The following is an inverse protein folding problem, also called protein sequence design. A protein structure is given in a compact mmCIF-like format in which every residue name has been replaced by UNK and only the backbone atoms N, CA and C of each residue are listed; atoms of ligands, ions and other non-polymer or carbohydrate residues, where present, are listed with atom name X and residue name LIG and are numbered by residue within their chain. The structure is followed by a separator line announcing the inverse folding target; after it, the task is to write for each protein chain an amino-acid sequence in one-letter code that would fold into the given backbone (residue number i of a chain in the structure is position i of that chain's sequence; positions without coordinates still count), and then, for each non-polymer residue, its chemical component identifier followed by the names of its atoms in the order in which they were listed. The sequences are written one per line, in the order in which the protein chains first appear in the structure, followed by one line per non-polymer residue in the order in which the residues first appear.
data_IF_571619016225
#
_entry.id   IF_571619016225
#
_cell.length_a   1.000
_cell.length_b   1.000
_cell.length_c   1.000
_cell.angle_alpha   90.00
_cell.angle_beta   90.00
_cell.angle_gamma   90.00
#
_symmetry.space_group_name_H-M   'P 1'
#
loop_
_entity.id
_entity.type
_entity.pdbx_description
1 polymer ?
#
# COMPACT_ATOMS: atom_id res chain seq x y z
N UNK A 1 -10.63 27.73 3.98
CA UNK A 1 -10.65 28.10 5.11
C UNK A 1 -10.99 27.24 6.24
N UNK A 2 -9.53 26.96 6.93
CA UNK A 2 -9.76 26.32 8.08
C UNK A 2 -11.03 25.89 9.08
N UNK A 3 -11.77 26.93 9.54
CA UNK A 3 -12.86 27.08 10.53
C UNK A 3 -13.88 26.20 9.30
N UNK A 4 -14.30 26.15 7.91
CA UNK A 4 -14.73 25.19 7.51
C UNK A 4 -14.87 23.58 7.43
N UNK A 5 -13.59 23.24 8.04
CA UNK A 5 -13.21 21.69 8.13
C UNK A 5 -13.41 21.92 9.28
N UNK A 6 -12.98 22.80 10.43
CA UNK A 6 -13.36 22.72 12.04
C UNK A 6 -14.95 22.54 12.33
N UNK A 7 -15.84 22.99 11.86
CA UNK A 7 -17.15 23.25 11.60
C UNK A 7 -17.64 21.63 11.35
N UNK A 8 -16.86 20.77 10.60
CA UNK A 8 -17.63 19.65 10.33
C UNK A 8 -16.83 18.45 10.60
N UNK A 9 -15.75 18.51 11.70
CA UNK A 9 -14.72 17.39 12.16
C UNK A 9 -14.02 17.80 13.15
N UNK A 10 -15.18 17.41 15.09
CA UNK A 10 -14.56 17.93 16.15
C UNK A 10 -13.66 17.97 16.90
N UNK A 11 -12.79 16.97 15.94
CA UNK A 11 -11.27 16.56 16.56
C UNK A 11 -10.46 16.42 14.96
N UNK A 12 -9.95 17.10 14.36
CA UNK A 12 -8.77 17.66 13.48
C UNK A 12 -7.58 17.23 13.61
N UNK A 13 -7.11 16.46 13.22
CA UNK A 13 -5.29 16.70 13.31
C UNK A 13 -4.87 17.63 12.41
N UNK A 14 -4.01 18.32 12.03
CA UNK A 14 -3.32 19.50 11.80
C UNK A 14 -1.63 18.98 12.06
N UNK A 15 -1.09 18.52 10.07
CA UNK A 15 -0.13 18.33 10.59
C UNK A 15 0.99 18.95 8.75
N UNK A 16 1.88 19.23 8.56
CA UNK A 16 2.71 20.00 8.05
C UNK A 16 2.41 18.97 6.55
N UNK A 17 2.43 19.80 5.39
CA UNK A 17 1.95 19.57 4.25
C UNK A 17 3.39 19.38 3.53
N UNK A 18 3.85 17.80 3.06
CA UNK A 18 4.56 17.44 2.64
C UNK A 18 4.72 17.35 1.25
N UNK A 19 5.46 18.58 0.20
CA UNK A 19 5.19 17.95 -1.06
C UNK A 19 6.47 17.28 -1.64
N UNK A 20 5.96 15.91 -1.61
CA UNK A 20 7.34 14.78 -2.24
C UNK A 20 6.87 13.90 -3.20
N UNK A 21 7.39 12.77 -3.51
CA UNK A 21 7.03 11.13 -3.70
C UNK A 21 6.54 10.74 -2.85
N UNK A 22 4.90 10.46 -3.48
CA UNK A 22 4.08 9.40 -2.73
C UNK A 22 4.58 7.93 -2.93
N UNK A 23 4.53 7.37 -1.53
CA UNK A 23 5.09 5.85 -1.84
C UNK A 23 3.51 5.62 -1.01
N UNK A 24 3.10 3.65 -1.38
CA UNK A 24 2.22 2.85 -0.67
C UNK A 24 3.22 1.75 -0.78
N UNK A 25 3.53 1.21 0.26
CA UNK A 25 4.70 -0.08 0.76
C UNK A 25 4.19 -0.90 0.88
N UNK A 26 3.73 -2.18 0.42
CA UNK A 26 2.85 -3.18 0.45
C UNK A 26 3.31 -4.36 1.35
N UNK A 27 2.66 -5.00 2.02
CA UNK A 27 4.15 -5.51 3.00
C UNK A 27 3.06 -6.98 3.55
N UNK A 28 3.55 -8.46 3.93
CA UNK A 28 3.53 -9.32 4.37
C UNK A 28 3.94 -9.61 5.61
N UNK A 29 3.46 -10.05 6.49
CA UNK A 29 3.77 -10.39 8.19
C UNK A 29 3.76 -11.58 8.38
N UNK A 30 4.61 -13.00 8.87
CA UNK A 30 3.92 -14.04 9.36
C UNK A 30 3.15 -13.68 10.70
N UNK A 31 2.74 -14.97 11.49
CA UNK A 31 2.03 -14.88 12.38
C UNK A 31 2.74 -14.72 13.82
N UNK A 32 4.34 -14.33 13.24
CA UNK A 32 4.97 -13.74 14.57
C UNK A 32 5.35 -12.43 14.30
N UNK A 33 4.47 -11.53 13.50
CA UNK A 33 4.94 -10.20 12.93
C UNK A 33 6.17 -10.11 12.92
N UNK A 34 6.72 -11.12 12.09
CA UNK A 34 7.85 -11.09 11.24
C UNK A 34 7.71 -10.20 9.72
N UNK A 35 8.53 -9.86 9.31
CA UNK A 35 8.19 -9.32 7.37
C UNK A 35 8.58 -10.32 6.73
N UNK A 36 7.69 -10.64 5.97
CA UNK A 36 8.11 -11.69 4.86
C UNK A 36 8.49 -10.93 3.99
N UNK A 37 7.98 -10.01 3.38
CA UNK A 37 8.38 -9.37 2.03
C UNK A 37 7.61 -7.99 2.57
N UNK A 38 8.05 -6.86 1.64
CA UNK A 38 7.73 -5.51 0.70
C UNK A 38 7.65 -5.64 -0.25
N UNK A 39 7.09 -4.36 -0.62
CA UNK A 39 7.46 -3.68 -2.35
C UNK A 39 6.75 -2.06 -1.97
N UNK A 40 7.52 -0.86 -2.14
CA UNK A 40 7.68 -0.25 -2.56
C UNK A 40 6.47 0.28 -3.83
N UNK A 41 5.47 0.63 -3.81
CA UNK A 41 4.98 1.35 -4.83
C UNK A 41 4.78 3.15 -5.02
N UNK A 42 5.27 3.70 -5.88
CA UNK A 42 5.08 4.85 -6.11
C UNK A 42 4.02 5.48 -6.76
N UNK A 43 3.50 6.46 -6.11
CA UNK A 43 2.12 6.98 -6.82
C UNK A 43 2.12 8.04 -7.63
N UNK A 44 2.56 7.69 -8.74
CA UNK A 44 2.99 8.73 -10.31
C UNK A 44 1.84 9.70 -10.00
N UNK A 45 0.99 9.14 -9.87
CA UNK A 45 -0.21 10.10 -10.19
C UNK A 45 -1.68 9.49 -9.31
N UNK A 46 -2.12 11.00 -8.61
CA UNK A 46 -3.36 10.27 -7.49
C UNK A 46 -4.30 11.11 -7.73
N UNK A 47 -5.43 10.78 -7.56
CA UNK A 47 -7.04 11.04 -7.32
C UNK A 47 -7.76 10.75 -6.56
N UNK A 48 -8.54 11.56 -5.63
CA UNK A 48 -9.22 11.40 -4.71
C UNK A 48 -8.64 10.16 -3.66
N UNK A 49 -7.72 10.25 -3.32
CA UNK A 49 -6.46 9.32 -2.55
C UNK A 49 -6.41 8.30 -3.17
N UNK A 50 -6.80 8.00 -4.50
CA UNK A 50 -6.70 6.70 -5.45
C UNK A 50 -5.14 6.73 -6.09
N UNK A 51 -4.22 6.05 -6.47
CA UNK A 51 -3.12 6.04 -7.29
C UNK A 51 -3.84 5.66 -8.78
N UNK A 52 -4.12 6.40 -9.16
CA UNK A 52 -4.37 6.37 -10.80
C UNK A 52 -3.26 5.75 -11.99
N UNK A 53 -2.39 6.09 -11.77
CA UNK A 53 -0.75 6.14 -12.51
C UNK A 53 0.28 5.62 -11.06
N UNK A 54 0.71 3.93 -11.07
CA UNK A 54 1.65 4.08 -10.38
C UNK A 54 2.48 2.84 -10.51
N UNK A 55 3.72 2.85 -9.84
CA UNK A 55 5.16 2.26 -10.64
C UNK A 55 5.96 1.51 -9.18
N UNK A 56 5.60 -0.06 -9.45
CA UNK A 56 6.81 -1.04 -8.57
C UNK A 56 7.92 -0.38 -8.65
N UNK A 57 8.76 -0.02 -7.40
CA UNK A 57 9.92 0.57 -7.51
C UNK A 57 10.95 -0.32 -6.48
N UNK A 58 12.23 -0.54 -6.96
CA UNK A 58 12.92 -1.06 -5.86
C UNK A 58 14.13 0.01 -4.79
N UNK A 59 13.19 0.28 -3.82
CA UNK A 59 13.75 0.56 -2.99
C UNK A 59 13.73 0.51 -1.62
N UNK A 60 15.18 0.01 -0.98
CA UNK A 60 15.39 -1.07 -0.17
C UNK A 60 15.68 0.11 1.14
N UNK A 61 15.71 1.29 1.23
CA UNK A 61 15.90 2.10 1.97
C UNK A 61 14.33 2.63 2.62
N UNK A 62 13.14 2.29 1.71
CA UNK A 62 11.33 2.38 1.99
C UNK A 62 11.35 1.35 2.36
N UNK A 63 11.56 0.02 2.03
CA UNK A 63 11.20 -0.97 2.43
C UNK A 63 12.18 -1.12 4.30
N UNK A 64 12.90 -0.81 4.25
CA UNK A 64 13.67 -1.06 5.60
C UNK A 64 13.03 -0.18 6.72
N UNK A 65 12.51 0.86 6.28
CA UNK A 65 11.98 2.02 7.26
C UNK A 65 10.26 1.65 7.76
N UNK A 66 9.89 1.11 6.66
CA UNK A 66 7.92 0.41 6.42
C UNK A 66 8.36 -0.85 7.33
N UNK A 67 9.29 -1.95 6.64
CA UNK A 67 9.08 -3.28 7.29
C UNK A 67 9.67 -2.52 9.48
N UNK A 68 10.49 -2.01 9.34
CA UNK A 68 10.49 -1.30 11.08
C UNK A 68 9.31 -0.90 11.95
N UNK A 69 8.82 0.12 10.81
CA UNK A 69 7.36 0.13 11.39
C UNK A 69 6.37 -1.04 11.76
N UNK A 70 6.09 -1.66 10.27
CA UNK A 70 5.10 -3.36 10.87
C UNK A 70 5.78 -3.88 11.96
N UNK A 71 6.56 -4.22 12.16
CA UNK A 71 7.50 -5.14 13.22
C UNK A 71 7.23 -4.49 14.17
N UNK A 72 7.41 -3.27 14.93
CA UNK A 72 7.46 -2.71 15.77
C UNK A 72 6.18 -2.47 16.30
N UNK A 73 4.92 -2.61 15.26
CA UNK A 73 3.40 -2.46 15.66
C UNK A 73 3.16 -3.96 15.43
N UNK A 74 4.17 -5.26 15.84
CA UNK A 74 3.74 -6.42 15.51
C UNK A 74 2.51 -6.52 14.63
N UNK A 75 2.10 -6.24 13.34
CA UNK A 75 1.59 -6.52 12.78
C UNK A 75 1.96 -7.09 11.89
N UNK A 76 0.65 -8.72 12.01
CA UNK A 76 0.35 -9.73 11.58
C UNK A 76 -0.10 -9.65 9.93
N UNK A 77 -0.18 -10.46 9.24
CA UNK A 77 -0.69 -10.75 7.84
C UNK A 77 -0.61 -9.59 7.34
N UNK A 78 -1.51 -9.15 5.80
CA UNK A 78 -1.46 -7.81 4.94
C UNK A 78 -1.37 -6.50 5.68
N UNK A 79 -0.48 -5.72 5.48
CA UNK A 79 -0.18 -4.43 5.56
C UNK A 79 0.08 -3.43 4.56
N UNK A 80 0.06 -1.91 4.64
CA UNK A 80 0.67 -1.40 3.71
C UNK A 80 0.56 -0.12 5.09
N UNK A 81 1.94 0.78 4.61
CA UNK A 81 2.79 2.00 5.18
C UNK A 81 3.20 2.98 4.23
N UNK A 82 2.41 3.83 4.29
CA UNK A 82 2.52 4.94 3.11
C UNK A 82 3.73 6.37 3.88
N UNK A 83 4.31 6.46 2.44
CA UNK A 83 5.80 7.16 3.06
C UNK A 83 5.45 8.48 2.01
N UNK A 84 6.05 9.33 2.12
CA UNK A 84 6.11 10.26 1.20
C UNK A 84 8.39 10.39 1.23
N UNK A 85 8.68 10.62 0.29
CA UNK A 85 10.17 10.75 0.47
C UNK A 85 10.15 12.11 -0.26
N UNK A 86 11.46 13.16 0.19
CA UNK A 86 11.28 14.93 0.12
C UNK A 86 12.53 14.84 0.91
N UNK A 87 13.52 15.11 -0.58
CA UNK A 87 15.09 15.43 -0.01
C UNK A 87 15.82 14.62 0.61
N UNK A 88 15.47 13.40 -0.22
CA UNK A 88 15.93 11.94 0.50
C UNK A 88 16.19 11.62 2.15
N UNK A 89 14.67 12.61 2.80
CA UNK A 89 14.06 12.04 3.51
C UNK A 89 12.53 11.51 3.78
N UNK A 90 12.72 10.40 4.24
CA UNK A 90 11.30 9.63 4.44
C UNK A 90 10.26 9.92 6.05
N UNK A 91 9.49 9.97 5.21
CA UNK A 91 8.11 10.41 6.62
C UNK A 91 7.04 9.77 5.93
N UNK A 92 6.91 8.82 7.25
CA UNK A 92 5.81 7.78 7.22
C UNK A 92 4.66 9.14 7.35
N UNK A 93 3.44 8.50 7.33
CA UNK A 93 2.24 9.09 6.91
C UNK A 93 1.03 8.37 7.61
N UNK A 94 0.65 6.83 6.91
CA UNK A 94 -0.26 6.64 7.61
C UNK A 94 0.22 4.70 7.57
N UNK A 95 -0.01 4.17 8.65
CA UNK A 95 -0.77 2.56 8.75
C UNK A 95 -1.38 2.05 8.10
N UNK A 96 -1.56 0.82 7.55
CA UNK A 96 -3.33 0.28 7.37
C UNK A 96 -2.55 -1.49 7.43
N UNK A 97 -3.12 -1.76 8.39
CA UNK A 97 -3.48 -3.57 8.99
C UNK A 97 -4.09 -3.96 8.15
N UNK A 98 -4.52 -4.19 6.80
CA UNK A 98 -5.22 -4.46 5.82
C UNK A 98 -4.60 -4.59 4.40
N UNK A 99 -5.02 -5.06 3.60
CA UNK A 99 -4.75 -4.70 2.18
C UNK A 99 -4.60 -3.78 1.85
N UNK A 100 -3.77 -2.88 1.03
CA UNK A 100 -3.72 -2.22 -0.16
C UNK A 100 -4.56 -2.19 -1.13
N UNK A 101 -6.05 -0.97 -0.85
CA UNK A 101 -6.65 -0.96 -1.62
C UNK A 101 -6.36 -0.41 -2.76
N UNK A 102 -5.63 0.21 -3.02
CA UNK A 102 -5.14 1.17 -4.07
C UNK A 102 -3.68 0.33 -4.78
N UNK A 103 -2.82 -0.28 -4.14
CA UNK A 103 -1.69 -0.76 -4.61
C UNK A 103 -1.43 -2.61 -4.86
N UNK A 104 -2.30 -3.09 -4.57
CA UNK A 104 -3.03 -4.69 -4.47
C UNK A 104 -2.64 -5.14 -6.09
N UNK A 105 -3.34 -4.39 -7.22
CA UNK A 105 -3.60 -5.35 -8.23
C UNK A 105 -1.95 -5.26 -9.06
N UNK A 106 -1.16 -4.11 -8.48
CA UNK A 106 -0.06 -4.17 -8.97
C UNK A 106 0.83 -4.75 -8.24
N UNK A 107 1.03 -4.67 -7.30
CA UNK A 107 1.52 -5.91 -6.30
C UNK A 107 1.14 -7.55 -7.07
N UNK A 108 0.41 -7.66 -7.07
CA UNK A 108 0.12 -8.80 -7.50
C UNK A 108 0.69 -9.25 -8.38
N UNK A 109 0.40 -8.18 -9.53
CA UNK A 109 0.90 -8.15 -11.18
C UNK A 109 2.31 -8.28 -11.23
N UNK A 110 3.34 -7.63 -10.04
CA UNK A 110 4.60 -7.84 -10.40
C UNK A 110 5.04 -8.87 -9.07
N UNK A 111 4.49 -10.02 -9.06
CA UNK A 111 4.70 -10.82 -8.70
C UNK A 111 4.88 -10.77 -7.09
N UNK A 112 4.07 -10.24 -6.29
CA UNK A 112 4.05 -10.34 -5.13
C UNK A 112 2.40 -10.40 -4.60
N UNK A 113 1.99 -11.61 -4.64
CA UNK A 113 1.00 -12.09 -4.77
C UNK A 113 0.61 -12.58 -3.35
N UNK A 114 0.14 -11.07 -2.42
CA UNK A 114 0.08 -11.60 -1.21
C UNK A 114 -1.35 -12.44 -0.96
N UNK A 115 -2.31 -12.64 -1.02
CA UNK A 115 -3.34 -13.21 -1.11
C UNK A 115 -3.11 -14.73 -1.46
N UNK A 116 -2.22 -15.02 -2.38
CA UNK A 116 -2.43 -16.43 -2.47
C UNK A 116 -0.82 -17.07 -1.80
N UNK A 117 -0.03 -16.28 -1.36
CA UNK A 117 1.10 -16.30 -0.31
C UNK A 117 0.69 -16.60 0.97
N UNK A 118 -0.78 -16.10 1.28
CA UNK A 118 -1.42 -16.04 2.85
C UNK A 118 -2.26 -17.49 2.45
N UNK A 119 -2.96 -17.96 1.45
CA UNK A 119 -3.54 -19.54 1.16
C UNK A 119 -2.50 -20.66 1.28
N UNK A 120 -0.94 -20.32 0.54
CA UNK A 120 -0.05 -21.31 0.62
C UNK A 120 0.29 -21.57 2.08
N UNK A 121 0.24 -20.69 3.23
CA UNK A 121 0.70 -20.25 4.13
C UNK A 121 -0.23 -21.14 5.16
N UNK A 122 -1.75 -20.74 5.04
CA UNK A 122 -2.38 -21.57 5.97
C UNK A 122 -2.96 -22.94 5.35
N UNK A 123 -2.42 -23.49 4.22
CA UNK A 123 -2.29 -24.59 3.98
C UNK A 123 -1.16 -25.45 4.47
N UNK A 124 0.19 -24.71 4.87
CA UNK A 124 1.01 -25.50 5.61
C UNK A 124 2.10 -25.86 4.38
N UNK A 125 1.97 -25.05 3.30
CA UNK A 125 3.21 -24.99 2.41
C UNK A 125 4.23 -24.24 2.48
N UNK A 126 5.33 -24.37 1.98
CA UNK A 126 6.68 -23.64 2.51
C UNK A 126 6.21 -22.50 1.04
N UNK A 127 6.61 -21.14 1.55
CA UNK A 127 6.64 -20.20 0.15
C UNK A 127 7.95 -19.90 -0.85
N UNK A 128 7.70 -20.06 -1.51
CA UNK A 128 9.09 -20.34 -2.67
C UNK A 128 9.45 -19.07 -2.58
N UNK A 129 10.51 -18.05 -3.43
CA UNK A 129 11.10 -16.91 -3.94
C UNK A 129 10.35 -16.33 -4.37
N UNK A 130 10.05 -14.91 -3.77
CA UNK A 130 9.26 -13.94 -4.15
C UNK A 130 9.65 -13.51 -4.92
N UNK A 131 9.73 -13.16 -6.53
CA UNK A 131 10.30 -13.07 -7.86
C UNK A 131 9.73 -11.59 -8.04
N UNK A 132 10.39 -10.40 -7.47
CA UNK A 132 9.73 -8.79 -7.83
C UNK A 132 9.80 -8.40 -9.41
N UNK A 133 9.13 -8.19 -10.08
CA UNK A 133 9.26 -7.45 -11.18
C UNK A 133 9.15 -5.80 -10.79
N UNK A 134 10.41 -5.17 -10.76
CA UNK A 134 10.22 -3.73 -10.41
C UNK A 134 10.28 -3.12 -11.60
N UNK A 135 9.88 -1.83 -11.83
CA UNK A 135 9.60 -0.74 -12.90
C UNK A 135 8.47 -0.92 -13.47
N UNK A 136 7.59 -2.04 -13.33
CA UNK A 136 6.17 -2.15 -14.03
C UNK A 136 4.82 -1.51 -13.40
N UNK A 137 4.47 -0.82 -14.44
CA UNK A 137 3.82 0.29 -14.32
C UNK A 137 2.18 -0.38 -14.23
N UNK A 138 1.17 0.52 -13.47
CA UNK A 138 -0.09 0.64 -13.69
C UNK A 138 -0.81 2.03 -14.10
N UNK A 139 -1.64 1.34 -14.68
CA UNK A 139 -2.60 2.88 -15.35
C UNK A 139 -4.01 2.52 -14.89
N UNK A 140 -4.61 3.20 -14.34
CA UNK A 140 -5.90 2.72 -14.19
C UNK A 140 -6.95 3.99 -15.35
N UNK A 141 -8.09 2.96 -15.46
CA UNK A 141 -9.50 3.97 -16.38
C UNK A 141 -10.22 2.83 -15.81
N UNK A 142 -11.49 3.84 -16.04
CA UNK A 142 -12.63 3.74 -15.74
C UNK A 142 -13.66 3.18 -17.07
N UNK A 143 -14.09 1.99 -16.75
CA UNK A 143 -15.51 1.78 -17.57
C UNK A 143 -16.87 1.48 -17.38
N UNK A 144 -17.59 1.36 -18.06
CA UNK A 144 -19.36 1.39 -17.17
C UNK A 144 -19.76 -0.13 -18.13
N UNK A 145 -20.29 -0.80 -17.21
CA UNK A 145 -21.16 -1.86 -17.56
C UNK A 145 -23.10 -1.56 -17.68
N UNK A 146 -23.48 -1.84 -17.88
CA UNK A 146 -24.57 -2.15 -17.87
C UNK A 146 -25.85 -3.20 -17.36
N UNK A 147 -26.12 -3.10 -16.39
CA UNK A 147 -27.19 -4.60 -15.98
C UNK A 147 -28.63 -4.47 -15.81
N UNK A 148 -28.60 -5.75 -16.49
CA UNK A 148 -30.80 -5.54 -16.53
C UNK A 148 -30.94 -5.09 -15.07
N UNK A 149 -32.32 -5.07 -15.03
CA UNK A 149 -32.97 -4.88 -13.45
C UNK A 149 -32.65 -6.66 -13.02
N UNK A 150 -32.91 -6.95 -12.29
CA UNK A 150 -32.70 -7.77 -11.32
C UNK A 150 -34.42 -8.05 -11.60
N UNK A 151 -35.45 -8.60 -12.04
CA UNK A 151 -36.54 -9.29 -11.53
C UNK A 151 -36.37 -10.13 -10.55
N UNK A 152 -37.43 -9.95 -9.21
CA UNK A 152 -37.29 -10.95 -8.46
C UNK A 152 -38.50 -11.61 -8.46
#
# INVERSE_FOLDING_TARGET
DLEYYFSRNPDPIIQEYIDGSEYTVNILSDKKGQVIASLPIRRLRVRNGLAVVAQAEKNKAMSTVANRVVEALEIIGPSNVQIIERNNQLFVIEVNPRFASGGMPLATSAGFNIPLIMIDLMQGNTIGAINIEYGKKMIRYWDAYMLPPQNG
#
